data_IF_657187108611
#
_entry.id   IF_657187108611
#
_cell.length_a   1.000
_cell.length_b   1.000
_cell.length_c   1.000
_cell.angle_alpha   90.00
_cell.angle_beta   90.00
_cell.angle_gamma   90.00
#
_symmetry.space_group_name_H-M   'P 1'
#
loop_
_entity.id
_entity.type
_entity.pdbx_description
1 polymer ?
#
# COMPACT_ATOMS: atom_id res chain seq x y z
N UNK A 1 0.10 1.66 13.97
CA UNK A 1 1.09 0.75 13.10
C UNK A 1 0.19 -0.08 12.80
N UNK A 2 1.12 -0.86 11.08
CA UNK A 2 0.34 -1.99 10.82
C UNK A 2 1.63 -2.90 10.88
N UNK A 3 1.52 -4.33 11.22
CA UNK A 3 2.50 -5.14 11.21
C UNK A 3 1.94 -6.19 10.12
N UNK A 4 2.37 -6.62 9.38
CA UNK A 4 2.38 -7.51 8.23
C UNK A 4 3.46 -8.92 8.34
N UNK A 5 3.23 -10.27 8.30
CA UNK A 5 3.96 -11.26 8.28
C UNK A 5 3.69 -11.86 7.07
N UNK A 6 4.62 -11.70 6.55
CA UNK A 6 4.44 -12.13 4.87
C UNK A 6 5.02 -13.86 5.22
N UNK A 7 4.14 -14.76 4.10
CA UNK A 7 5.11 -15.41 3.99
C UNK A 7 6.18 -15.47 2.60
N UNK A 8 6.37 -16.49 2.21
CA UNK A 8 7.76 -16.81 1.04
C UNK A 8 7.30 -16.27 -0.07
N UNK A 9 5.64 -15.56 -0.28
CA UNK A 9 5.62 -14.52 -1.71
C UNK A 9 5.23 -13.44 -1.40
N UNK A 10 5.87 -12.66 -0.51
CA UNK A 10 6.00 -11.27 -0.32
C UNK A 10 5.45 -10.37 -1.13
N UNK A 11 5.80 -10.59 -2.40
CA UNK A 11 5.44 -9.70 -3.56
C UNK A 11 3.64 -9.43 -3.40
N UNK A 12 3.42 -10.31 -3.42
CA UNK A 12 1.58 -10.74 -3.71
C UNK A 12 0.90 -10.08 -2.67
N UNK A 13 1.32 -9.18 -1.62
CA UNK A 13 0.58 -8.84 -0.45
C UNK A 13 0.75 -7.28 -0.78
N UNK A 14 -0.43 -6.72 -0.73
CA UNK A 14 -0.98 -5.43 -0.66
C UNK A 14 -1.52 -4.84 0.62
N UNK A 15 -1.71 -3.56 0.56
CA UNK A 15 -2.80 -3.15 1.91
C UNK A 15 -3.65 -1.73 1.33
N UNK A 16 -4.17 -1.79 1.96
CA UNK A 16 -4.62 0.12 2.70
C UNK A 16 -5.61 0.08 3.55
N UNK A 17 -5.58 1.57 4.30
CA UNK A 17 -6.40 1.80 5.41
C UNK A 17 -6.83 3.14 5.17
N UNK A 18 -8.26 3.13 4.95
CA UNK A 18 -9.19 4.64 4.47
C UNK A 18 -10.25 4.56 5.65
N UNK A 19 -10.43 5.77 5.66
CA UNK A 19 -11.58 6.06 6.10
C UNK A 19 -12.83 5.33 5.51
N UNK A 20 -13.93 4.73 6.44
CA UNK A 20 -15.36 3.90 6.09
C UNK A 20 -15.91 4.49 4.83
N UNK A 21 -15.85 6.10 4.41
CA UNK A 21 -16.14 7.34 3.38
C UNK A 21 -15.26 6.67 2.52
N UNK A 22 -15.09 6.01 1.70
CA UNK A 22 -14.78 5.93 0.45
C UNK A 22 -14.10 7.02 0.10
N UNK A 23 -12.29 7.26 -0.04
CA UNK A 23 -12.28 8.74 -0.68
C UNK A 23 -11.90 9.83 0.04
N UNK A 24 -12.40 9.69 1.41
CA UNK A 24 -12.28 10.87 2.50
C UNK A 24 -10.97 11.08 2.77
N UNK A 25 -10.92 10.17 3.32
CA UNK A 25 -8.87 10.31 3.93
C UNK A 25 -8.21 8.73 3.82
N UNK A 26 -7.07 8.82 3.37
CA UNK A 26 -5.91 7.58 3.40
C UNK A 26 -5.51 7.94 4.56
N UNK A 27 -5.28 6.35 5.54
CA UNK A 27 -4.68 7.10 6.89
C UNK A 27 -3.59 6.00 6.10
N UNK A 28 -3.16 5.03 4.94
CA UNK A 28 -1.88 4.45 4.88
C UNK A 28 -2.09 3.63 3.44
N UNK A 29 -0.78 3.32 2.82
CA UNK A 29 -0.97 2.48 1.64
C UNK A 29 0.24 2.12 1.44
N UNK A 30 -0.02 0.24 0.84
CA UNK A 30 1.43 -0.41 0.16
C UNK A 30 0.26 -1.28 -0.92
N UNK A 31 0.89 -0.74 -2.10
CA UNK A 31 0.62 -1.48 -3.39
C UNK A 31 1.24 -3.02 -3.46
N UNK A 32 0.70 -4.41 -4.01
CA UNK A 32 1.07 -4.86 -4.24
C UNK A 32 2.64 -5.25 -5.08
N UNK A 33 3.60 -5.93 -4.70
CA UNK A 33 4.82 -5.97 -5.23
C UNK A 33 5.57 -4.71 -4.40
N UNK A 34 5.16 -4.30 -3.55
CA UNK A 34 6.25 -3.66 -2.29
C UNK A 34 6.84 -4.17 -1.46
N UNK A 35 6.82 -5.68 -1.34
CA UNK A 35 7.26 -6.11 -0.62
C UNK A 35 8.23 -7.55 -1.02
N UNK A 36 8.33 -7.28 -2.51
CA UNK A 36 9.33 -8.80 -3.48
C UNK A 36 10.60 -8.68 -2.63
N UNK A 37 10.63 -10.08 -2.67
CA UNK A 37 12.00 -10.71 -1.96
C UNK A 37 12.38 -10.22 -0.34
N UNK A 38 11.25 -10.02 0.59
CA UNK A 38 11.34 -9.42 1.75
C UNK A 38 10.52 -10.22 2.63
N UNK A 39 10.48 -11.27 2.72
CA UNK A 39 9.82 -12.29 3.25
C UNK A 39 9.95 -12.06 5.21
N UNK A 40 8.88 -11.95 5.68
CA UNK A 40 9.09 -11.95 7.41
C UNK A 40 8.10 -10.74 7.90
N UNK A 41 9.09 -10.21 8.70
CA UNK A 41 7.79 -9.24 9.45
C UNK A 41 8.33 -7.91 9.36
N UNK A 42 7.11 -7.24 8.49
CA UNK A 42 7.16 -5.53 8.11
C UNK A 42 6.21 -4.53 9.36
N UNK A 43 6.89 -3.73 9.94
CA UNK A 43 6.27 -2.80 10.53
C UNK A 43 5.86 -1.27 9.65
N UNK A 44 4.84 -0.65 9.50
CA UNK A 44 4.77 0.18 8.90
C UNK A 44 4.35 1.39 9.47
N UNK A 45 4.71 2.41 9.53
CA UNK A 45 3.91 3.70 10.33
C UNK A 45 2.73 4.10 9.48
N UNK A 46 1.40 4.11 10.29
CA UNK A 46 0.59 4.59 9.83
C UNK A 46 -0.50 5.79 10.68
N UNK A 47 -1.31 6.82 9.94
CA UNK A 47 -1.78 7.58 11.19
C UNK A 47 -3.21 7.62 11.10
N UNK A 48 -3.75 7.37 12.19
CA UNK A 48 -5.25 6.81 12.56
C UNK A 48 -5.59 7.98 13.79
N UNK A 49 -6.26 8.22 13.71
CA UNK A 49 -6.98 9.19 14.63
C UNK A 49 -8.22 8.67 15.40
N UNK A 50 -8.45 9.00 17.19
CA UNK A 50 -9.10 8.98 17.59
C UNK A 50 -10.91 9.09 17.21
N UNK A 51 -11.89 8.43 17.75
CA UNK A 51 -13.16 8.66 17.64
C UNK A 51 -13.44 8.95 15.81
N UNK A 52 -12.51 8.21 14.81
CA UNK A 52 -12.79 7.50 13.51
C UNK A 52 -12.92 5.98 13.26
N UNK A 53 -14.06 5.84 12.11
CA UNK A 53 -13.90 4.40 11.53
C UNK A 53 -12.93 4.53 10.95
N UNK A 54 -12.17 3.16 10.24
CA UNK A 54 -11.78 2.81 9.62
C UNK A 54 -11.40 1.06 8.60
N UNK A 55 -11.60 1.54 7.47
CA UNK A 55 -11.47 0.09 6.59
C UNK A 55 -10.22 -0.29 6.76
N UNK A 56 -9.65 -1.48 6.95
CA UNK A 56 -8.25 -2.47 6.08
C UNK A 56 -8.87 -2.88 5.24
N UNK A 57 -8.05 -3.11 4.59
CA UNK A 57 -8.18 -4.17 2.86
C UNK A 57 -6.59 -4.60 3.16
N UNK A 58 -6.59 -6.21 3.23
CA UNK A 58 -5.32 -6.53 2.83
C UNK A 58 -5.74 -6.85 1.19
N UNK A 59 -4.48 -6.99 0.55
CA UNK A 59 -4.39 -7.62 -0.73
C UNK A 59 -3.91 -8.61 -0.96
N UNK A 60 -4.10 -9.96 -1.62
CA UNK A 60 -3.00 -10.69 -1.99
C UNK A 60 -3.54 -11.10 -3.79
N UNK A 61 -2.57 -10.90 -4.84
CA UNK A 61 -2.37 -11.10 -5.98
C UNK A 61 -2.59 -12.72 -6.51
N UNK A 62 -1.76 -13.51 -5.91
CA UNK A 62 -2.41 -15.33 -6.16
C UNK A 62 -3.10 -15.46 -5.10
N UNK A 63 -4.37 -14.97 -4.46
CA UNK A 63 -5.38 -15.26 -3.60
C UNK A 63 -4.96 -16.57 -3.10
N UNK A 64 -4.18 -16.77 -2.27
CA UNK A 64 -4.13 -18.07 -1.36
C UNK A 64 -3.78 -17.59 -0.16
N UNK A 65 -3.63 -16.68 0.55
CA UNK A 65 -3.52 -15.80 1.47
C UNK A 65 -2.11 -15.32 1.60
N UNK A 66 -1.82 -15.34 3.31
CA UNK A 66 -0.35 -15.18 3.77
C UNK A 66 -0.22 -16.49 4.97
N UNK A 67 0.69 -17.34 3.42
CA UNK A 67 0.01 -18.82 4.27
C UNK A 67 1.66 -19.00 5.25
N UNK A 68 1.76 -20.21 6.19
CA UNK A 68 3.21 -20.41 6.77
C UNK A 68 2.57 -19.69 8.49
N UNK A 69 2.06 -19.54 9.02
CA UNK A 69 1.78 -18.63 9.73
C UNK A 69 2.15 -17.00 9.76
N UNK A 70 2.02 -16.71 8.45
CA UNK A 70 1.53 -14.78 8.05
C UNK A 70 0.52 -14.58 9.07
N UNK A 71 0.65 -13.15 9.43
CA UNK A 71 -0.65 -12.44 10.06
C UNK A 71 -0.80 -10.60 9.51
N UNK A 72 -2.25 -9.87 9.49
CA UNK A 72 -1.91 -9.02 9.91
C UNK A 72 -2.07 -8.40 11.04
N UNK A 73 -2.15 -7.08 11.32
CA UNK A 73 -2.57 -6.72 12.68
C UNK A 73 -2.69 -4.90 12.66
N UNK A 74 -3.12 -4.32 13.61
CA UNK A 74 -3.01 -2.34 13.44
C UNK A 74 -3.28 -2.55 14.89
N UNK A 75 -2.19 -1.76 15.39
CA UNK A 75 -2.05 -0.70 16.77
C UNK A 75 -2.30 0.12 16.87
N UNK A 76 -2.79 0.78 17.59
CA UNK A 76 -3.18 2.34 18.11
C UNK A 76 -1.09 2.66 19.17
N UNK A 77 -1.20 3.69 19.01
CA UNK A 77 0.13 4.18 19.97
C UNK A 77 1.72 3.22 19.52
N UNK A 78 1.74 2.30 20.19
CA UNK A 78 3.08 1.23 19.82
C UNK A 78 2.90 -0.04 19.71
N UNK A 79 3.38 -0.83 18.38
CA UNK A 79 3.54 -2.11 18.27
C UNK A 79 3.79 -3.02 19.35
N UNK A 80 4.08 -2.69 20.73
CA UNK A 80 4.55 -3.66 21.64
C UNK A 80 3.94 -3.25 22.88
N UNK A 81 3.17 -2.44 23.02
CA UNK A 81 2.29 -1.59 24.45
C UNK A 81 0.84 -0.88 24.00
N UNK A 82 0.73 -1.30 22.67
CA UNK A 82 -0.28 -0.18 22.02
C UNK A 82 -1.83 -1.38 22.16
N UNK A 83 -2.94 -0.76 22.08
CA UNK A 83 -4.29 -1.51 21.87
C UNK A 83 -4.35 -2.15 20.14
N UNK A 84 -4.61 -3.50 19.92
CA UNK A 84 -4.90 -4.38 19.19
C UNK A 84 -6.22 -3.42 18.77
N UNK A 85 -5.78 -3.41 17.20
CA UNK A 85 -7.66 -2.61 16.82
C UNK A 85 -7.59 -3.79 15.78
N UNK A 86 -6.89 -4.53 14.76
CA UNK A 86 -7.24 -5.49 14.51
C UNK A 86 -5.79 -6.80 14.13
N UNK A 87 -6.14 -8.00 14.64
CA UNK A 87 -5.73 -8.80 15.00
C UNK A 87 -5.95 -10.12 13.80
N UNK A 88 -5.75 -10.69 12.52
CA UNK A 88 -6.21 -11.77 12.66
C UNK A 88 -4.94 -12.55 11.25
N UNK A 89 -5.33 -14.18 11.66
CA UNK A 89 -4.04 -14.84 10.84
C UNK A 89 -4.15 -14.84 9.04
N UNK A 90 -2.82 -15.31 8.74
CA UNK A 90 -2.88 -14.80 7.18
C UNK A 90 -3.48 -15.97 6.53
N UNK A 91 -4.52 -17.05 7.13
CA UNK A 91 -4.78 -18.05 6.48
C UNK A 91 -5.55 -17.57 5.17
N UNK A 92 -6.07 -18.79 4.10
CA UNK A 92 -6.36 -18.50 2.76
C UNK A 92 -7.58 -17.52 3.22
N UNK A 93 -7.55 -16.02 2.64
CA UNK A 93 -8.51 -15.27 2.22
C UNK A 93 -9.13 -14.87 0.88
N UNK A 94 -8.20 -15.93 -0.31
CA UNK A 94 -8.34 -15.46 -1.45
C UNK A 94 -7.66 -13.94 -1.29
N UNK A 95 -8.32 -13.19 -2.29
CA UNK A 95 -7.53 -12.20 -3.06
C UNK A 95 -7.74 -10.85 -2.32
N UNK A 96 -8.48 -10.85 -1.52
CA UNK A 96 -8.48 -9.85 -0.62
C UNK A 96 -9.49 -10.06 1.23
N UNK A 97 -8.63 -9.74 2.15
CA UNK A 97 -9.44 -9.42 3.48
C UNK A 97 -9.75 -8.00 3.71
N UNK A 98 -10.60 -7.97 4.25
CA UNK A 98 -11.67 -6.40 4.88
C UNK A 98 -11.58 -6.60 6.39
N UNK A 99 -11.35 -5.47 7.12
CA UNK A 99 -11.73 -5.20 8.39
C UNK A 99 -11.74 -4.16 8.52
N UNK A 100 -13.12 -3.72 9.21
CA UNK A 100 -13.57 -2.25 9.98
C UNK A 100 -13.15 -2.35 11.32
N UNK A 101 -12.36 -1.16 11.80
CA UNK A 101 -12.01 -0.90 13.52
C UNK A 101 -12.34 0.59 13.49
N UNK A 102 -12.62 1.17 14.71
CA UNK A 102 -12.80 2.10 15.45
C UNK A 102 -11.33 2.08 16.58
N UNK A 103 -10.90 3.71 15.92
CA UNK A 103 -10.16 3.92 17.05
C UNK A 103 -10.48 4.47 18.03
N UNK A 104 -10.62 4.05 19.46
CA UNK A 104 -11.26 4.77 20.67
C UNK A 104 -9.93 5.51 21.28
N UNK A 105 -10.66 6.39 22.15
CA UNK A 105 -10.01 7.33 23.11
C UNK A 105 -9.41 6.02 24.54
N UNK A 106 -7.61 6.47 24.65
CA UNK A 106 -7.36 6.17 25.53
C UNK A 106 -8.36 6.41 26.99
N UNK A 107 -9.34 7.21 27.35
CA UNK A 107 -10.13 7.01 28.43
C UNK A 107 -11.12 6.54 28.55
N UNK A 108 -11.41 5.72 27.04
CA UNK A 108 -12.41 5.17 26.87
C UNK A 108 -13.94 5.39 26.89
N UNK A 109 -13.76 7.19 26.97
CA UNK A 109 -15.38 7.52 26.47
C UNK A 109 -15.68 7.83 25.23
N UNK A 110 -15.70 7.06 24.42
CA UNK A 110 -16.64 6.68 23.25
C UNK A 110 -18.01 7.16 23.69
N UNK A 111 -18.34 7.97 23.27
CA UNK A 111 -19.92 8.26 23.67
C UNK A 111 -20.81 7.15 23.30
N UNK A 112 -21.34 6.63 23.86
CA UNK A 112 -22.00 4.82 23.63
C UNK A 112 -23.16 5.39 22.25
N UNK A 113 -22.97 6.23 22.17
CA UNK A 113 -23.97 6.76 20.77
C UNK A 113 -23.12 6.40 19.44
N UNK A 114 -21.86 6.34 19.65
CA UNK A 114 -20.85 6.51 18.53
C UNK A 114 -20.57 4.89 17.69
N UNK A 115 -21.01 3.89 18.83
CA UNK A 115 -21.18 2.38 18.02
C UNK A 115 -22.29 2.53 17.80
N UNK A 116 -23.02 2.83 18.71
CA UNK A 116 -25.08 2.67 18.02
C UNK A 116 -25.03 3.25 16.41
N UNK A 117 -24.64 4.68 16.36
CA UNK A 117 -24.83 5.13 14.92
C UNK A 117 -24.12 4.43 13.90
N UNK A 118 -23.46 3.71 13.82
CA UNK A 118 -22.21 3.00 12.70
C UNK A 118 -22.31 1.15 13.08
N UNK A 119 -23.17 0.85 13.47
CA UNK A 119 -23.53 -0.69 13.98
C UNK A 119 -24.34 -1.11 12.36
N UNK A 120 -23.51 -1.38 11.47
CA UNK A 120 -23.34 -2.20 10.33
C UNK A 120 -24.57 -2.22 8.95
N UNK A 121 -23.92 -2.49 7.93
CA UNK A 121 -23.32 -3.32 7.12
C UNK A 121 -22.32 -3.63 6.51
N UNK A 122 -21.58 -4.49 6.25
CA UNK A 122 -20.48 -4.94 4.96
C UNK A 122 -21.42 -5.23 4.15
N UNK A 123 -20.77 -5.69 3.06
CA UNK A 123 -19.70 -5.44 2.08
C UNK A 123 -19.27 -4.05 1.29
N UNK A 124 -18.06 -3.74 1.32
CA UNK A 124 -17.73 -3.21 0.11
C UNK A 124 -17.45 -4.15 -1.12
N UNK A 125 -18.05 -3.97 -2.19
CA UNK A 125 -17.02 -4.37 -3.37
C UNK A 125 -15.62 -4.29 -3.21
N UNK A 126 -14.96 -5.60 -2.75
CA UNK A 126 -13.75 -5.62 -2.63
C UNK A 126 -13.00 -5.64 -3.68
N UNK A 127 -12.20 -4.06 -3.62
CA UNK A 127 -11.62 -3.68 -5.10
C UNK A 127 -10.80 -4.30 -6.08
N UNK A 128 -11.58 -4.81 -7.29
CA UNK A 128 -11.34 -5.77 -8.21
C UNK A 128 -10.16 -5.30 -9.18
N UNK A 129 -8.62 -5.71 -7.79
CA UNK A 129 -7.70 -6.16 -9.01
C UNK A 129 -7.51 -6.92 -9.41
N UNK A 130 -8.02 -7.17 -10.78
CA UNK A 130 -7.72 -7.93 -11.95
C UNK A 130 -6.63 -8.25 -11.61
N UNK A 131 -5.99 -9.33 -12.47
CA UNK A 131 -4.86 -10.08 -12.08
C UNK A 131 -4.34 -8.97 -12.87
N UNK A 132 -2.88 -8.14 -12.52
CA UNK A 132 -2.37 -7.49 -13.97
C UNK A 132 -1.49 -9.20 -14.09
N UNK A 133 -1.98 -9.59 -14.85
CA UNK A 133 -1.01 -10.89 -15.91
C UNK A 133 0.08 -9.99 -16.60
N UNK A 134 0.89 -9.10 -16.11
CA UNK A 134 2.21 -8.82 -17.28
C UNK A 134 2.31 -10.68 -18.09
N UNK A 135 2.21 -10.33 -19.42
CA UNK A 135 2.94 -11.45 -19.94
C UNK A 135 3.91 -11.68 -19.66
N UNK A 136 4.01 -12.81 -19.69
CA UNK A 136 5.02 -13.96 -19.25
C UNK A 136 6.12 -13.60 -20.66
N UNK A 137 6.54 -12.62 -21.07
CA UNK A 137 7.45 -12.63 -22.26
C UNK A 137 8.65 -12.82 -21.91
N UNK A 138 9.10 -13.94 -21.99
CA UNK A 138 9.99 -14.46 -22.11
C UNK A 138 10.03 -14.48 -23.76
N UNK A 139 11.03 -13.49 -24.50
CA UNK A 139 10.79 -13.79 -25.83
C UNK A 139 12.19 -15.21 -26.01
N UNK A 140 11.60 -16.25 -26.51
CA UNK A 140 12.04 -16.91 -27.10
C UNK A 140 12.73 -16.47 -28.35
N UNK A 141 13.77 -16.02 -28.25
CA UNK A 141 14.55 -15.52 -30.13
C UNK A 141 15.23 -15.02 -29.57
N UNK A 142 17.02 -15.11 -29.23
CA UNK A 142 18.36 -14.41 -29.70
C UNK A 142 18.01 -13.89 -30.76
N UNK A 143 18.38 -12.40 -30.82
CA UNK A 143 18.54 -11.58 -32.01
C UNK A 143 19.81 -12.21 -32.22
N UNK A 144 20.03 -13.27 -33.55
CA UNK A 144 21.71 -13.44 -34.83
C UNK A 144 21.75 -12.54 -35.44
N UNK A 145 23.07 -12.04 -35.30
CA UNK A 145 23.58 -10.87 -36.08
C UNK A 145 23.92 -9.71 -35.75
N UNK A 146 25.21 -9.43 -35.38
CA UNK A 146 26.13 -8.27 -35.21
C UNK A 146 26.03 -7.27 -35.90
N UNK A 147 25.96 -6.40 -35.34
CA UNK A 147 25.64 -4.65 -36.12
C UNK A 147 27.05 -4.44 -35.99
N UNK A 148 27.80 -4.86 -37.77
CA UNK A 148 29.15 -4.25 -38.26
C UNK A 148 28.33 -2.48 -38.88
N UNK A 149 28.50 -1.59 -38.04
CA UNK A 149 29.20 -0.25 -38.40
C UNK A 149 29.17 0.54 -37.45
N UNK A 150 30.29 1.37 -37.32
CA UNK A 150 30.32 2.16 -35.97
C UNK A 150 29.97 3.15 -36.29
N UNK A 151 29.33 4.27 -35.39
CA UNK A 151 29.09 5.55 -36.07
C UNK A 151 30.00 6.46 -36.09
N UNK A 152 30.52 7.28 -37.02
CA UNK A 152 30.98 8.24 -37.58
C UNK A 152 29.82 8.85 -37.27
N UNK A 153 30.19 10.14 -36.30
CA UNK A 153 29.83 11.32 -36.60
C UNK A 153 29.75 12.40 -35.42
N UNK A 154 30.58 13.39 -35.08
CA UNK A 154 31.00 14.22 -33.90
C UNK A 154 29.63 15.42 -34.48
N UNK A 155 29.03 15.37 -33.33
CA UNK A 155 28.43 16.59 -33.26
C UNK A 155 29.27 18.05 -32.45
N UNK A 156 29.35 18.55 -33.70
CA UNK A 156 29.99 20.36 -33.65
C UNK A 156 28.21 21.16 -33.54
N UNK A 157 28.17 21.55 -32.20
CA UNK A 157 27.45 22.77 -32.03
C UNK A 157 27.22 23.01 -30.47
N UNK A 158 27.67 23.87 -29.64
CA UNK A 158 27.44 24.21 -28.27
C UNK A 158 26.03 25.80 -28.80
N UNK A 159 25.07 25.20 -27.36
CA UNK A 159 24.21 25.93 -27.24
C UNK A 159 24.91 27.14 -26.47
N UNK A 160 24.50 28.06 -27.86
CA UNK A 160 25.00 29.47 -26.73
C UNK A 160 23.15 30.02 -26.58
N UNK A 161 23.08 30.33 -25.69
CA UNK A 161 21.65 31.02 -25.21
C UNK A 161 21.95 31.07 -23.66
N UNK A 162 22.05 32.82 -23.35
CA UNK A 162 21.85 33.43 -21.84
C UNK A 162 20.68 33.21 -21.35
N UNK A 163 20.04 33.13 -20.64
CA UNK A 163 18.33 33.99 -20.61
C UNK A 163 19.42 35.66 -19.19
N UNK A 164 18.94 36.38 -20.20
CA UNK A 164 18.82 37.78 -19.26
C UNK A 164 17.25 38.06 -18.77
N UNK A 165 16.71 37.81 -17.42
CA UNK A 165 16.08 38.35 -17.15
C UNK A 165 15.57 38.46 -15.78
N UNK A 166 16.21 39.83 -15.18
CA UNK A 166 16.28 39.87 -13.46
C UNK A 166 14.56 39.90 -13.41
N UNK A 167 14.44 39.49 -12.20
CA UNK A 167 12.83 39.82 -11.52
C UNK A 167 13.53 40.59 -10.84
N UNK A 168 12.60 41.91 -11.30
CA UNK A 168 12.36 43.18 -10.39
C UNK A 168 10.62 42.85 -9.70
N UNK A 169 10.39 42.37 -8.42
CA UNK A 169 9.19 42.51 -7.93
C UNK A 169 9.81 42.84 -6.21
N UNK A 170 10.34 43.43 -5.46
CA UNK A 170 10.04 43.94 -3.84
C UNK A 170 8.49 43.66 -3.69
N UNK A 171 7.77 43.14 -2.44
CA UNK A 171 6.37 43.17 -1.71
C UNK A 171 6.68 44.44 -0.91
N UNK A 172 4.91 44.77 -1.29
CA UNK A 172 4.69 45.75 -0.64
C UNK A 172 3.45 45.55 0.86
#
# INVERSE_FOLDING_TARGET
>A
FLKLKLDMFSGETGWLIETEKKGDHLAGYGPVGSYEGQPGLITVPIVIHVNKRYRLVILDSEGDGMRGRGYFAVYHQDPWRGTVLVKEDGSDFGYAKENTFIVKDPDGKIADDFEKWFATPAPSELPTFAPTTAPSDIPTAAPSDIPTAAPSDIPTAAPSDIPTVVPTGVPT
#
